data_IF_073850130463
#
_entry.id   IF_073850130463
#
_cell.length_a   1.000
_cell.length_b   1.000
_cell.length_c   1.000
_cell.angle_alpha   90.00
_cell.angle_beta   90.00
_cell.angle_gamma   90.00
#
_symmetry.space_group_name_H-M   'P 1'
#
loop_
_entity.id
_entity.type
_entity.pdbx_description
1 polymer ?
#
# COMPACT_ATOMS: atom_id res chain seq x y z
N UNK A 1 -3.35 -10.72 9.65
CA UNK A 1 -4.49 -11.95 8.81
C UNK A 1 -4.40 -12.03 7.65
N UNK A 2 -4.61 -11.19 6.85
CA UNK A 2 -4.72 -10.69 5.09
C UNK A 2 -3.77 -11.32 4.84
N UNK A 3 -2.62 -11.42 4.85
CA UNK A 3 -1.14 -11.70 4.42
C UNK A 3 -2.27 -13.45 3.89
N UNK A 4 -2.41 -13.89 4.83
CA UNK A 4 -2.75 -15.07 4.67
C UNK A 4 -3.79 -15.77 3.32
N UNK A 5 -4.47 -15.08 3.66
CA UNK A 5 -5.83 -15.16 2.97
C UNK A 5 -5.27 -14.86 1.18
N UNK A 6 -4.75 -13.91 1.29
CA UNK A 6 -3.99 -13.34 -0.28
C UNK A 6 -3.42 -14.71 -1.01
N UNK A 7 -2.38 -15.10 -0.07
CA UNK A 7 -1.40 -16.51 -0.54
C UNK A 7 -2.61 -17.56 -1.00
N UNK A 8 -3.22 -18.20 -0.13
CA UNK A 8 -4.52 -18.69 -0.08
C UNK A 8 -5.29 -18.30 -1.91
N UNK A 9 -5.29 -17.55 -2.69
CA UNK A 9 -5.69 -17.00 -3.59
C UNK A 9 -7.25 -16.89 -3.84
N UNK A 10 -7.68 -15.76 -2.82
CA UNK A 10 -8.78 -15.20 -2.93
C UNK A 10 -9.01 -13.65 -3.33
N UNK A 11 -10.19 -13.34 -3.65
CA UNK A 11 -10.05 -11.91 -4.30
C UNK A 11 -10.46 -11.34 -3.11
N UNK A 12 -9.70 -10.14 -2.87
CA UNK A 12 -10.18 -9.13 -1.55
C UNK A 12 -10.44 -7.35 -2.26
N UNK A 13 -11.74 -7.32 -2.12
CA UNK A 13 -11.88 -5.79 -1.92
C UNK A 13 -11.81 -4.78 -0.83
N UNK A 14 -10.93 -3.74 -0.84
CA UNK A 14 -11.13 -2.95 0.57
C UNK A 14 -11.37 -2.18 0.45
N UNK A 15 -12.79 -1.19 0.28
CA UNK A 15 -12.99 0.45 1.06
C UNK A 15 -12.81 0.76 2.20
N UNK A 16 -12.80 2.34 2.12
CA UNK A 16 -12.90 3.53 3.09
C UNK A 16 -11.55 3.19 3.92
N UNK A 17 -10.24 2.67 2.70
CA UNK A 17 -8.94 3.22 3.03
C UNK A 17 -8.89 4.38 4.10
N UNK A 18 -9.23 5.65 3.91
CA UNK A 18 -9.16 6.85 5.23
C UNK A 18 -9.55 6.88 5.86
N UNK A 19 -10.39 5.54 6.57
CA UNK A 19 -10.78 5.32 7.73
C UNK A 19 -9.53 3.91 8.66
N UNK A 20 -8.24 3.80 7.71
CA UNK A 20 -7.81 2.83 8.39
C UNK A 20 -6.73 3.71 9.70
N UNK A 21 -7.00 2.68 10.18
CA UNK A 21 -6.22 3.56 11.82
C UNK A 21 -4.66 2.99 12.26
N UNK A 22 -3.50 3.71 11.99
CA UNK A 22 -2.38 3.30 12.62
C UNK A 22 -1.79 3.53 14.11
N UNK A 23 -1.08 2.67 14.62
CA UNK A 23 -0.97 2.55 15.88
C UNK A 23 0.11 3.63 16.04
N UNK A 24 -0.23 4.34 17.60
CA UNK A 24 0.61 5.72 17.74
C UNK A 24 0.37 7.32 17.46
N UNK A 25 0.67 7.80 18.06
CA UNK A 25 0.50 9.57 18.08
C UNK A 25 0.43 9.69 16.19
N UNK A 26 -0.49 10.73 16.44
CA UNK A 26 -0.49 11.07 14.93
C UNK A 26 1.06 11.86 14.38
N UNK A 27 1.52 12.28 15.28
CA UNK A 27 2.43 13.57 14.89
C UNK A 27 3.69 12.42 14.49
N UNK A 28 3.91 11.46 15.41
CA UNK A 28 4.93 10.28 15.39
C UNK A 28 5.01 9.84 13.84
N UNK A 29 3.63 9.43 13.24
CA UNK A 29 3.13 8.96 12.22
C UNK A 29 3.76 9.93 11.12
N UNK A 30 3.15 10.69 10.90
CA UNK A 30 3.82 12.25 10.47
C UNK A 30 5.03 12.47 9.90
N UNK A 31 5.55 12.29 11.11
CA UNK A 31 7.47 12.18 10.65
C UNK A 31 8.18 11.05 10.04
N UNK A 32 7.40 9.89 10.12
CA UNK A 32 7.95 8.45 9.68
C UNK A 32 7.66 8.76 8.14
N UNK A 33 6.50 9.05 7.97
CA UNK A 33 5.95 9.50 6.85
C UNK A 33 6.78 10.79 5.83
N UNK A 34 6.80 11.66 6.60
CA UNK A 34 7.84 12.90 5.94
C UNK A 34 9.12 12.03 5.58
N UNK A 35 10.12 11.49 6.69
CA UNK A 35 10.99 10.30 6.70
C UNK A 35 11.38 9.31 5.20
N UNK A 36 9.97 8.86 4.95
CA UNK A 36 9.73 8.23 3.62
C UNK A 36 10.05 9.05 2.51
N UNK A 37 9.13 10.39 2.75
CA UNK A 37 9.62 11.52 0.87
C UNK A 37 10.66 12.24 0.54
N UNK A 38 11.43 12.11 1.97
CA UNK A 38 12.94 12.46 1.59
C UNK A 38 13.45 11.58 0.83
N UNK A 39 13.04 10.52 0.80
CA UNK A 39 13.85 9.01 -0.14
C UNK A 39 13.83 9.49 -1.73
N UNK A 40 14.54 9.97 -2.34
CA UNK A 40 14.56 10.16 -3.58
C UNK A 40 15.71 9.68 -4.33
N UNK A 41 15.51 9.27 -5.71
CA UNK A 41 16.98 8.61 -6.42
C UNK A 41 18.14 9.88 -6.88
N UNK A 42 19.04 10.23 -6.51
CA UNK A 42 19.95 11.23 -6.42
C UNK A 42 20.18 11.71 -8.29
N UNK A 43 20.15 10.79 -8.71
CA UNK A 43 20.47 11.17 -10.47
C UNK A 43 18.82 11.28 -11.26
N UNK A 44 18.40 10.67 -11.35
CA UNK A 44 17.04 10.89 -12.01
C UNK A 44 15.72 10.82 -10.81
N UNK A 45 15.12 11.64 -10.25
CA UNK A 45 14.26 11.43 -9.50
C UNK A 45 13.24 10.72 -9.97
N UNK A 46 12.65 10.78 -11.11
CA UNK A 46 11.74 10.07 -11.91
C UNK A 46 11.90 8.48 -12.07
N UNK A 47 12.63 7.98 -12.17
CA UNK A 47 13.24 6.71 -11.41
C UNK A 47 13.00 5.92 -10.68
N UNK A 48 12.76 6.95 -9.81
CA UNK A 48 13.28 6.85 -8.14
C UNK A 48 11.94 5.77 -7.62
N UNK A 49 11.86 5.95 -6.19
CA UNK A 49 10.90 5.23 -5.44
C UNK A 49 9.60 6.32 -5.18
N UNK A 50 8.57 5.78 -6.19
CA UNK A 50 6.91 6.42 -6.12
C UNK A 50 6.15 7.08 -4.99
N UNK A 51 6.36 8.28 -4.44
CA UNK A 51 5.74 8.28 -3.33
C UNK A 51 3.82 8.71 -3.12
N UNK A 52 3.46 7.47 -3.09
CA UNK A 52 1.77 7.97 -3.31
C UNK A 52 1.16 8.58 -2.26
N UNK A 53 0.20 9.68 -2.29
CA UNK A 53 -0.17 9.96 -1.28
C UNK A 53 -1.77 9.53 -0.41
N UNK A 54 -2.92 9.14 -1.53
CA UNK A 54 -4.10 8.48 -1.26
C UNK A 54 -3.62 7.37 -0.24
N UNK A 55 -4.35 6.91 0.91
CA UNK A 55 -4.28 6.30 1.80
C UNK A 55 -4.71 5.09 1.25
N UNK A 56 -5.75 4.83 0.13
CA UNK A 56 -5.70 3.51 -0.60
C UNK A 56 -4.13 2.88 -1.21
N UNK A 57 -3.65 3.71 -1.79
CA UNK A 57 -1.90 3.59 -2.37
C UNK A 57 -1.18 3.30 -1.21
N UNK A 58 -1.08 4.10 0.06
CA UNK A 58 -0.23 4.11 1.10
C UNK A 58 -0.39 2.30 1.90
N UNK A 59 -2.17 2.18 1.87
CA UNK A 59 -2.35 0.50 1.78
C UNK A 59 -1.81 -0.76 0.84
N UNK A 60 -2.04 -0.35 0.11
CA UNK A 60 -1.24 -0.88 -1.21
C UNK A 60 0.45 -1.57 -1.01
N UNK A 61 0.54 -0.28 -1.08
CA UNK A 61 1.83 -0.69 -0.58
C UNK A 61 2.55 -0.99 0.02
N UNK A 62 1.82 -0.69 1.37
CA UNK A 62 2.13 -2.15 2.50
C UNK A 62 1.73 -3.44 2.35
N UNK A 63 0.56 -3.78 1.72
CA UNK A 63 0.30 -4.75 1.22
C UNK A 63 1.81 -5.48 0.18
N UNK A 64 2.20 -4.85 -0.45
CA UNK A 64 2.66 -5.28 -1.73
C UNK A 64 4.49 -5.31 -0.95
N UNK A 65 4.79 -4.87 0.28
CA UNK A 65 5.89 -5.12 0.86
C UNK A 65 5.85 -6.36 1.64
N UNK A 66 4.65 -6.75 1.92
CA UNK A 66 4.58 -7.92 2.75
C UNK A 66 4.75 -9.26 1.79
N UNK A 67 4.51 -9.25 0.67
CA UNK A 67 4.56 -10.38 -0.35
C UNK A 67 5.65 -10.18 -1.20
N UNK A 68 6.18 -11.27 -1.65
CA UNK A 68 7.38 -11.36 -2.69
C UNK A 68 6.96 -10.77 -4.19
N UNK A 69 6.28 -9.26 -4.38
CA UNK A 69 5.97 -8.97 -5.48
C UNK A 69 6.71 -8.65 -7.02
N UNK A 70 7.78 -9.46 -6.60
CA UNK A 70 8.48 -9.21 -7.68
C UNK A 70 8.43 -10.91 -8.44
N UNK A 71 7.77 -11.94 -8.00
CA UNK A 71 7.39 -12.71 -8.63
C UNK A 71 6.14 -12.89 -9.50
N UNK A 72 6.09 -13.46 -10.19
CA UNK A 72 4.41 -14.25 -11.05
C UNK A 72 3.34 -14.52 -10.13
N UNK A 73 3.81 -15.05 -9.31
CA UNK A 73 2.65 -15.75 -8.00
C UNK A 73 1.92 -14.19 -7.04
N UNK A 74 2.97 -13.35 -6.97
CA UNK A 74 2.94 -12.24 -5.87
C UNK A 74 2.57 -11.55 -6.69
N UNK A 75 2.64 -11.06 -8.07
CA UNK A 75 1.53 -9.77 -8.91
C UNK A 75 0.38 -10.39 -8.92
N UNK A 76 0.03 -11.82 -9.17
CA UNK A 76 -1.65 -12.34 -9.69
C UNK A 76 -1.71 -12.14 -8.18
N UNK A 77 -1.33 -11.99 -7.27
CA UNK A 77 -2.02 -11.86 -5.57
C UNK A 77 -2.27 -10.21 -5.69
N UNK A 78 -1.49 -9.38 -6.15
CA UNK A 78 -1.39 -8.02 -6.13
C UNK A 78 -2.68 -7.54 -6.85
N UNK A 79 -2.76 -8.01 -8.48
CA UNK A 79 -3.55 -8.30 -9.27
C UNK A 79 -5.16 -8.85 -8.53
N UNK A 80 -5.05 -9.46 -7.87
CA UNK A 80 -6.77 -10.05 -6.98
C UNK A 80 -7.07 -8.79 -5.52
N UNK A 81 -6.02 -7.88 -5.50
CA UNK A 81 -6.17 -7.09 -4.63
C UNK A 81 -7.39 -5.61 -5.09
N UNK A 82 -7.82 -4.82 -4.83
CA UNK A 82 -8.58 -3.93 -4.99
C UNK A 82 -9.14 -2.97 -3.57
N UNK A 83 -8.41 -1.83 -4.11
CA UNK A 83 -8.23 -1.46 -2.74
C UNK A 83 -8.61 0.27 -3.43
N UNK A 84 -10.00 0.99 -2.15
CA UNK A 84 -10.62 2.37 -2.73
C UNK A 84 -10.92 2.81 -1.16
N UNK A 85 -10.82 4.20 -1.69
CA UNK A 85 -10.80 5.16 -0.97
C UNK A 85 -12.08 6.08 -0.91
N UNK A 86 -12.83 5.92 0.13
CA UNK A 86 -14.96 5.64 0.03
C UNK A 86 -15.56 4.35 -0.65
N UNK A 87 -16.32 4.64 -1.13
CA UNK A 87 -17.52 3.71 -0.88
C UNK A 87 -17.69 4.01 -2.54
N UNK A 88 -17.23 3.87 -3.44
CA UNK A 88 -18.02 3.56 -5.10
C UNK A 88 -18.57 2.66 -5.29
N UNK A 89 -19.91 2.83 -6.44
CA UNK A 89 -20.84 2.28 -6.70
C UNK A 89 -20.79 0.87 -7.49
N UNK A 90 -21.10 -0.22 -7.31
CA UNK A 90 -20.57 -1.40 -8.00
C UNK A 90 -20.87 -1.66 -9.44
#
# INVERSE_FOLDING_TARGET
>A
MLNYRFLSGHKVVVVRCEGINISGNFYRNKLKYLAFLRKRMNTNPSRGPFHFRAPSRIFWRTVRGMLPHKTKRGQAVLDRLKVFDGIPPP
#
